data_IF_212464797358
#
_entry.id   IF_212464797358
#
_cell.length_a   1.000
_cell.length_b   1.000
_cell.length_c   1.000
_cell.angle_alpha   90.00
_cell.angle_beta   90.00
_cell.angle_gamma   90.00
#
_symmetry.space_group_name_H-M   'P 1'
#
loop_
_entity.id
_entity.type
_entity.pdbx_description
1 polymer ?
#
# COMPACT_ATOMS: atom_id res chain seq x y z
N UNK A 1 -21.68 -10.08 -6.54
CA UNK A 1 -20.71 -9.25 -6.40
C UNK A 1 -19.45 -8.90 -6.89
N UNK A 2 -18.75 -8.20 -7.39
CA UNK A 2 -17.35 -7.80 -7.99
C UNK A 2 -16.23 -7.40 -6.59
N UNK A 3 -15.35 -7.99 -6.72
CA UNK A 3 -14.03 -7.40 -6.37
C UNK A 3 -13.15 -6.68 -6.53
N UNK A 4 -13.43 -5.53 -6.03
CA UNK A 4 -12.84 -4.15 -6.68
C UNK A 4 -11.66 -4.27 -5.54
N UNK A 5 -10.25 -4.13 -6.17
CA UNK A 5 -8.88 -3.91 -6.07
C UNK A 5 -8.27 -2.24 -5.92
N UNK A 6 -7.57 -1.89 -4.78
CA UNK A 6 -6.55 -0.30 -4.68
C UNK A 6 -6.03 -0.37 -6.08
N UNK A 7 -6.50 1.31 -6.63
CA UNK A 7 -5.68 1.10 -8.13
C UNK A 7 -4.43 1.55 -7.87
N UNK A 8 -4.00 2.33 -6.93
CA UNK A 8 -2.68 2.64 -6.98
C UNK A 8 -1.62 1.32 -6.83
N UNK A 9 -2.18 0.83 -6.29
CA UNK A 9 -1.32 -1.17 -5.89
C UNK A 9 -0.91 -1.70 -7.54
N UNK A 10 -2.36 -1.56 -8.03
CA UNK A 10 -2.39 -2.79 -9.10
C UNK A 10 -1.75 -1.95 -10.45
N UNK A 11 -1.85 -0.43 -10.26
CA UNK A 11 -0.94 0.27 -10.96
C UNK A 11 0.39 0.54 -10.61
N UNK A 12 0.99 0.10 -9.37
CA UNK A 12 2.21 0.74 -9.08
C UNK A 12 3.41 0.55 -10.42
N UNK A 13 3.16 -0.70 -11.07
CA UNK A 13 4.24 -0.89 -11.62
C UNK A 13 5.00 -0.35 -12.47
N UNK A 14 4.88 0.53 -13.48
CA UNK A 14 5.70 1.83 -13.81
C UNK A 14 6.52 2.23 -12.45
N UNK A 15 5.82 2.55 -11.66
CA UNK A 15 6.52 3.41 -10.78
C UNK A 15 7.74 2.34 -10.16
N UNK A 16 7.86 1.25 -10.14
CA UNK A 16 8.77 0.39 -8.85
C UNK A 16 9.48 -0.50 -10.48
N UNK A 17 9.54 -0.13 -11.64
CA UNK A 17 10.39 -0.73 -12.40
C UNK A 17 11.47 0.46 -12.84
N UNK A 18 11.13 2.11 -12.73
CA UNK A 18 11.62 3.10 -12.34
C UNK A 18 12.70 2.93 -11.06
N UNK A 19 12.42 2.32 -9.93
CA UNK A 19 13.11 2.00 -9.16
C UNK A 19 13.62 0.87 -9.20
N UNK A 20 13.70 0.18 -10.45
CA UNK A 20 14.87 -0.67 -10.63
C UNK A 20 14.59 -1.88 -10.69
N UNK A 21 13.76 -2.73 -9.97
CA UNK A 21 12.94 -3.86 -9.74
C UNK A 21 12.34 -4.37 -11.42
N UNK A 22 12.79 -5.91 -11.42
CA UNK A 22 12.25 -6.46 -12.30
C UNK A 22 10.48 -7.45 -12.61
N UNK A 23 10.14 -7.41 -13.61
CA UNK A 23 8.65 -7.82 -13.81
C UNK A 23 8.21 -8.94 -12.90
N UNK A 24 9.36 -9.90 -12.28
CA UNK A 24 8.99 -11.25 -11.19
C UNK A 24 8.41 -10.12 -9.90
N UNK A 25 9.73 -9.45 -9.82
CA UNK A 25 9.51 -8.46 -8.25
C UNK A 25 8.65 -7.94 -8.15
N UNK A 26 8.21 -7.21 -9.01
CA UNK A 26 6.89 -6.24 -9.31
C UNK A 26 5.85 -7.28 -9.31
N UNK A 27 5.34 -8.18 -9.97
CA UNK A 27 4.55 -9.24 -9.78
C UNK A 27 3.96 -9.61 -7.89
N UNK A 28 4.86 -9.86 -7.46
CA UNK A 28 5.18 -10.45 -6.20
C UNK A 28 4.84 -9.34 -5.16
N UNK A 29 5.13 -8.26 -5.64
CA UNK A 29 5.11 -7.07 -4.23
C UNK A 29 3.45 -6.69 -4.17
N UNK A 30 3.18 -6.52 -5.83
CA UNK A 30 1.97 -6.52 -6.00
C UNK A 30 0.77 -7.08 -5.61
N UNK A 31 1.11 -8.34 -5.74
CA UNK A 31 0.31 -9.45 -5.10
C UNK A 31 0.44 -9.63 -3.82
N UNK A 32 1.24 -9.68 -2.99
CA UNK A 32 1.72 -9.61 -1.16
C UNK A 32 0.66 -8.67 -0.85
N UNK A 33 0.70 -7.24 -1.40
CA UNK A 33 -0.16 -6.17 -0.82
C UNK A 33 -1.74 -6.28 -1.13
N UNK A 34 -1.81 -6.80 -2.65
CA UNK A 34 -3.26 -7.20 -2.97
C UNK A 34 -3.83 -8.19 -2.04
N UNK A 35 -3.07 -8.91 -1.97
CA UNK A 35 -3.75 -10.29 -0.54
C UNK A 35 -3.99 -9.98 0.66
N UNK A 36 -2.67 -8.93 0.96
CA UNK A 36 -3.08 -8.55 2.39
C UNK A 36 -4.39 -7.50 2.92
N UNK A 37 -5.06 -6.84 1.42
CA UNK A 37 -6.05 -5.56 1.46
C UNK A 37 -7.17 -5.66 0.92
N UNK A 38 -7.50 -7.11 0.10
CA UNK A 38 -8.70 -7.38 -0.76
C UNK A 38 -9.77 -7.47 -0.10
N UNK A 39 -9.63 -8.35 1.22
CA UNK A 39 -10.70 -9.01 2.07
C UNK A 39 -10.93 -7.59 3.53
N UNK A 40 -10.21 -6.79 3.44
CA UNK A 40 -10.70 -5.52 4.18
C UNK A 40 -11.88 -5.01 4.50
N UNK A 41 -12.38 -5.19 5.89
CA UNK A 41 -13.70 -4.82 5.79
C UNK A 41 -14.50 -3.75 5.44
N UNK A 42 -13.42 -2.11 5.35
CA UNK A 42 -13.55 -1.20 4.65
C UNK A 42 -13.60 -1.45 3.07
N UNK A 43 -13.49 -2.32 2.51
CA UNK A 43 -12.78 -2.25 1.15
C UNK A 43 -11.54 -2.45 0.87
N UNK A 44 -10.92 -2.89 -0.29
CA UNK A 44 -9.77 -3.16 -0.58
C UNK A 44 -8.93 -1.60 -0.33
N UNK A 45 -9.04 -0.59 -0.91
CA UNK A 45 -8.79 1.02 -1.34
C UNK A 45 -8.30 1.31 0.37
N UNK A 46 -8.99 1.42 1.28
CA UNK A 46 -9.08 1.92 2.64
C UNK A 46 -7.85 0.78 3.17
N UNK A 47 -7.85 -0.39 3.04
CA UNK A 47 -7.04 -1.67 3.41
C UNK A 47 -5.60 -1.50 3.19
N UNK A 48 -5.45 -0.81 1.70
CA UNK A 48 -4.34 -0.55 0.95
C UNK A 48 -3.77 1.16 1.90
N UNK A 49 -4.72 1.52 1.96
CA UNK A 49 -4.27 3.26 2.86
C UNK A 49 -3.54 2.43 4.28
N UNK A 50 -3.88 2.02 4.62
CA UNK A 50 -4.15 1.42 6.26
C UNK A 50 -2.71 0.73 6.23
N UNK A 51 -2.70 0.09 5.00
CA UNK A 51 -1.41 -1.11 5.08
C UNK A 51 -0.54 0.13 4.76
N UNK A 52 -0.36 0.58 3.89
CA UNK A 52 0.50 2.10 3.68
C UNK A 52 0.63 2.64 5.07
N UNK A 53 0.10 3.27 5.61
CA UNK A 53 0.44 3.73 7.18
C UNK A 53 1.06 3.41 8.28
N UNK A 54 0.79 1.77 8.32
CA UNK A 54 1.45 0.91 8.91
C UNK A 54 3.04 1.07 8.70
N UNK A 55 3.05 1.14 7.42
CA UNK A 55 4.56 0.99 6.96
C UNK A 55 5.68 2.41 7.42
N UNK A 56 4.51 3.57 6.95
CA UNK A 56 5.13 4.85 7.19
C UNK A 56 5.47 5.25 8.90
N UNK A 57 4.57 4.55 9.54
CA UNK A 57 4.88 4.58 11.24
C UNK A 57 5.93 3.89 11.20
N UNK A 58 6.69 2.88 10.73
CA UNK A 58 8.19 2.62 10.85
C UNK A 58 9.60 3.51 10.78
N UNK A 59 9.24 4.74 9.28
CA UNK A 59 10.15 5.55 9.02
C UNK A 59 10.87 6.88 9.41
N UNK A 60 10.12 6.94 10.82
CA UNK A 60 10.61 7.47 11.62
C UNK A 60 10.10 7.35 13.45
N UNK A 61 11.21 7.56 14.37
CA UNK A 61 10.57 7.36 15.72
C UNK A 61 9.79 8.42 16.18
N UNK A 62 10.10 9.30 15.80
CA UNK A 62 9.00 11.00 16.30
C UNK A 62 8.32 11.29 14.78
N UNK A 63 6.97 11.38 15.36
CA UNK A 63 5.99 11.75 13.97
C UNK A 63 6.34 13.61 13.82
N UNK A 64 6.92 13.90 12.49
CA UNK A 64 7.19 15.63 12.27
C UNK A 64 5.84 15.95 12.57
N UNK A 65 5.29 16.85 13.52
CA UNK A 65 4.34 17.25 13.88
C UNK A 65 3.72 16.13 14.20
N UNK A 66 3.92 15.85 15.87
CA UNK A 66 2.84 15.66 16.94
C UNK A 66 1.82 15.81 16.85
N UNK A 67 0.30 15.24 17.48
CA UNK A 67 -0.85 16.18 16.72
C UNK A 67 -1.19 17.31 17.36
N UNK A 68 -0.87 18.58 16.46
CA UNK A 68 -1.51 19.95 17.09
C UNK A 68 -2.73 19.84 17.03
N UNK A 69 -3.80 18.78 17.92
CA UNK A 69 -4.93 19.27 18.24
C UNK A 69 -5.70 19.17 19.49
N UNK A 70 -5.21 19.40 20.73
CA UNK A 70 -5.85 19.77 21.37
C UNK A 70 -6.35 21.43 21.46
#
# INVERSE_FOLDING_TARGET
>A
GATVLADFVTAAGPVLAELGHDDATIADKVATVVAATKDHQEGAFLGACYHAEDFLRTWTAELPFGRPMA
#
